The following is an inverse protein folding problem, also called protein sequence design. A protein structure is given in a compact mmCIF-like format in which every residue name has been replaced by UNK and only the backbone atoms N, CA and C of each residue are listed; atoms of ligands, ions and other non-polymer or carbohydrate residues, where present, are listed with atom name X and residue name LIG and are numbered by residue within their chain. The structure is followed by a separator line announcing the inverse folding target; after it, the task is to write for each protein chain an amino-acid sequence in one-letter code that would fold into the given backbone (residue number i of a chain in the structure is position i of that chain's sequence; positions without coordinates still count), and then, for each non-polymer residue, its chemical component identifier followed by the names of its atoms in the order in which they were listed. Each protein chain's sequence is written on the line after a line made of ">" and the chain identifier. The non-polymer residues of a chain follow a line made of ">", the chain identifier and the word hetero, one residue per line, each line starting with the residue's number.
data_IF_774516143423
#
_entry.id   IF_774516143423
#
_cell.length_a   1.000
_cell.length_b   1.000
_cell.length_c   1.000
_cell.angle_alpha   90.00
_cell.angle_beta   90.00
_cell.angle_gamma   90.00
#
_symmetry.space_group_name_H-M   'P 1'
#
loop_
_entity.id
_entity.type
_entity.pdbx_description
1 polymer ?
#
# COMPACT_ATOMS: atom_id res chain seq x y z
N UNK A 1 7.25 68.15 38.76
CA UNK A 1 6.58 67.11 39.09
C UNK A 1 6.58 66.22 37.64
N UNK A 2 7.34 65.03 38.27
CA UNK A 2 7.56 63.91 37.17
C UNK A 2 6.41 63.23 36.13
N UNK A 3 7.05 62.95 34.96
CA UNK A 3 5.97 62.90 34.23
C UNK A 3 5.48 61.51 34.12
N UNK A 4 5.57 60.69 35.36
CA UNK A 4 4.81 59.26 35.54
C UNK A 4 3.78 58.61 34.73
N UNK A 5 3.26 59.31 34.59
CA UNK A 5 1.93 58.77 33.57
C UNK A 5 2.74 58.63 32.12
N UNK A 6 3.54 58.94 32.02
CA UNK A 6 4.11 58.97 30.15
C UNK A 6 4.68 57.25 30.35
N UNK A 7 5.26 56.54 31.15
CA UNK A 7 6.11 55.05 31.53
C UNK A 7 4.75 54.18 31.52
N UNK A 8 3.71 54.82 32.54
CA UNK A 8 2.79 53.41 32.78
C UNK A 8 1.84 53.83 32.03
N UNK A 9 1.91 54.68 30.83
CA UNK A 9 0.60 54.50 29.37
C UNK A 9 1.87 53.77 28.51
N UNK A 10 3.08 53.76 28.08
CA UNK A 10 3.61 53.33 27.35
C UNK A 10 3.54 51.82 27.73
N UNK A 11 4.05 51.15 28.83
CA UNK A 11 4.23 50.35 29.61
C UNK A 11 2.76 49.28 29.48
N UNK A 12 1.76 49.98 29.84
CA UNK A 12 0.45 49.64 29.21
C UNK A 12 0.15 49.29 27.78
N UNK A 13 0.56 49.59 27.09
CA UNK A 13 0.79 49.96 25.34
C UNK A 13 1.16 48.32 25.20
N UNK A 14 2.76 48.64 25.47
CA UNK A 14 3.58 47.49 25.13
C UNK A 14 2.58 46.17 25.47
N UNK A 15 2.27 46.14 26.60
CA UNK A 15 1.47 44.70 27.15
C UNK A 15 0.47 44.26 25.87
N UNK A 16 -0.99 45.27 25.74
CA UNK A 16 -1.56 45.05 25.39
C UNK A 16 -1.32 44.73 23.78
N UNK A 17 -0.39 45.69 23.26
CA UNK A 17 0.25 45.41 21.67
C UNK A 17 0.73 43.88 21.88
N UNK A 18 1.82 43.42 22.61
CA UNK A 18 2.05 42.00 22.76
C UNK A 18 0.71 41.04 23.11
N UNK A 19 0.03 41.71 23.59
CA UNK A 19 -0.95 39.89 23.69
C UNK A 19 -2.00 40.17 22.36
N UNK A 20 -2.33 41.15 21.77
CA UNK A 20 -3.05 40.70 20.31
C UNK A 20 -1.91 40.60 19.84
N UNK A 21 -0.33 40.52 19.81
CA UNK A 21 0.29 40.47 18.51
C UNK A 21 0.34 38.35 18.92
N UNK A 22 0.73 38.17 19.96
CA UNK A 22 0.50 36.60 20.55
C UNK A 22 -0.56 35.85 20.14
N UNK A 23 -1.79 36.93 20.36
CA UNK A 23 -3.29 36.16 19.83
C UNK A 23 -3.06 35.61 18.46
N UNK A 24 -2.87 36.81 17.45
CA UNK A 24 -2.82 36.64 15.94
C UNK A 24 -1.75 35.37 15.81
N UNK A 25 -0.56 35.51 15.78
CA UNK A 25 0.88 34.40 16.02
C UNK A 25 -0.20 33.16 16.48
N UNK A 26 -0.51 32.96 17.51
CA UNK A 26 -1.09 31.48 17.78
C UNK A 26 -2.18 31.49 16.74
N UNK A 27 -3.32 32.21 16.76
CA UNK A 27 -4.46 31.67 16.37
C UNK A 27 -3.56 31.10 14.34
N UNK A 28 -3.44 31.91 13.92
CA UNK A 28 -2.55 31.36 12.29
C UNK A 28 -1.61 30.23 12.55
N UNK A 29 -0.76 30.06 13.66
CA UNK A 29 -0.01 28.47 13.86
C UNK A 29 -1.01 27.45 14.23
N UNK A 30 -2.14 27.85 14.97
CA UNK A 30 -3.32 26.71 15.41
C UNK A 30 -3.80 25.92 14.21
N UNK A 31 -4.13 27.50 13.11
CA UNK A 31 -4.81 27.50 12.07
C UNK A 31 -3.77 26.47 11.10
N UNK A 32 -2.58 26.81 11.21
CA UNK A 32 -1.69 26.04 10.57
C UNK A 32 -1.76 24.54 10.84
N UNK A 33 -1.52 23.81 11.81
CA UNK A 33 -1.71 22.99 12.57
C UNK A 33 -2.73 22.10 11.94
N UNK A 34 -3.64 23.06 12.11
CA UNK A 34 -4.96 21.94 12.11
C UNK A 34 -5.40 21.78 10.64
N UNK A 35 -4.71 22.42 9.90
CA UNK A 35 -4.68 22.40 8.10
C UNK A 35 -4.12 21.04 7.96
N UNK A 36 -2.56 21.11 8.58
CA UNK A 36 -1.64 19.98 8.24
C UNK A 36 -2.49 18.98 8.73
N UNK A 37 -2.61 18.67 10.02
CA UNK A 37 -3.50 17.54 10.28
C UNK A 37 -4.30 17.33 9.68
N UNK A 38 -5.37 17.85 9.13
CA UNK A 38 -6.10 17.42 8.08
C UNK A 38 -6.14 16.64 7.35
N UNK A 39 -5.08 17.34 6.21
CA UNK A 39 -4.12 16.92 5.02
C UNK A 39 -4.02 15.43 5.51
N UNK A 40 -3.05 15.69 6.59
CA UNK A 40 -1.85 14.32 7.05
C UNK A 40 -3.04 13.23 7.11
N UNK A 41 -4.24 13.26 7.71
CA UNK A 41 -4.73 12.69 7.92
C UNK A 41 -5.49 11.98 6.63
N UNK A 42 -6.54 12.92 6.12
CA UNK A 42 -6.52 12.41 4.63
C UNK A 42 -5.77 11.38 4.32
N UNK A 43 -4.76 12.07 3.38
CA UNK A 43 -3.37 11.26 2.83
C UNK A 43 -3.05 10.37 3.43
N UNK A 44 -3.23 10.13 5.16
CA UNK A 44 -2.67 8.65 5.34
C UNK A 44 -3.61 7.07 5.35
N UNK A 45 -5.05 8.05 5.30
CA UNK A 45 -6.25 7.15 5.24
C UNK A 45 -6.14 6.49 3.84
N UNK A 46 -5.70 7.46 2.70
CA UNK A 46 -6.40 6.79 1.52
C UNK A 46 -4.91 5.58 1.35
N UNK A 47 -3.57 6.07 1.89
CA UNK A 47 -2.62 5.13 2.03
C UNK A 47 -2.78 3.87 2.49
N UNK A 48 -3.75 3.78 3.56
CA UNK A 48 -3.79 2.37 4.50
C UNK A 48 -4.79 1.33 3.93
N UNK A 49 -6.12 2.18 2.57
CA UNK A 49 -6.73 1.79 1.65
C UNK A 49 -6.50 0.67 1.01
N UNK A 50 -5.18 1.76 0.22
CA UNK A 50 -4.82 1.01 -0.77
C UNK A 50 -3.68 0.01 -0.29
N UNK A 51 -2.95 0.19 1.17
CA UNK A 51 -2.49 -1.30 1.34
C UNK A 51 -3.59 -2.33 1.86
N UNK A 52 -4.86 -2.18 2.30
CA UNK A 52 -5.51 -3.26 2.24
C UNK A 52 -5.86 -3.52 1.13
N UNK A 53 -6.19 -2.88 -0.26
CA UNK A 53 -6.76 -3.01 -1.29
C UNK A 53 -5.63 -4.01 -2.13
N UNK A 54 -4.62 -3.83 -1.89
CA UNK A 54 -3.38 -4.57 -1.91
C UNK A 54 -3.16 -5.57 -2.13
N UNK A 55 -3.20 -5.39 -0.69
CA UNK A 55 -3.20 -7.27 0.07
C UNK A 55 -4.70 -7.92 0.11
N UNK A 56 -5.87 -7.78 -0.23
CA UNK A 56 -6.72 -8.27 -0.39
C UNK A 56 -6.77 -8.87 -2.06
N UNK A 57 -6.41 -7.89 -3.26
CA UNK A 57 -6.05 -8.11 -4.23
C UNK A 57 -5.26 -9.28 -4.95
N UNK A 58 -4.04 -9.16 -3.72
CA UNK A 58 -2.84 -10.49 -4.48
C UNK A 58 -3.38 -11.73 -3.59
N UNK A 59 -4.63 -11.67 -2.52
CA UNK A 59 -4.83 -12.97 -2.09
C UNK A 59 -6.26 -13.73 -2.50
N UNK A 60 -6.92 -12.49 -3.38
CA UNK A 60 -7.86 -13.28 -4.22
C UNK A 60 -7.16 -13.61 -5.70
N UNK A 61 -6.00 -13.11 -5.97
CA UNK A 61 -5.85 -13.72 -7.07
C UNK A 61 -5.07 -15.18 -6.99
N UNK A 62 -4.44 -15.06 -5.88
CA UNK A 62 -3.72 -16.04 -5.44
C UNK A 62 -4.53 -17.48 -5.44
N UNK A 63 -5.30 -16.84 -4.61
CA UNK A 63 -6.32 -18.15 -4.35
C UNK A 63 -7.25 -18.65 -5.86
N UNK A 64 -7.61 -17.83 -6.41
CA UNK A 64 -8.27 -17.85 -8.24
C UNK A 64 -7.39 -18.63 -9.28
N UNK A 65 -6.08 -18.49 -8.74
CA UNK A 65 -4.62 -18.82 -9.55
C UNK A 65 -4.43 -20.63 -9.30
N UNK A 66 -4.43 -20.91 -7.73
CA UNK A 66 -4.33 -21.86 -6.82
C UNK A 66 -5.51 -22.97 -7.74
N UNK A 67 -6.60 -22.55 -7.12
CA UNK A 67 -7.66 -23.08 -7.80
C UNK A 67 -8.07 -23.40 -8.87
N UNK A 68 -7.72 -22.50 -10.08
CA UNK A 68 -7.08 -23.12 -11.24
C UNK A 68 -5.94 -24.08 -11.85
N UNK A 69 -5.09 -23.92 -10.89
CA UNK A 69 -3.91 -24.65 -11.16
C UNK A 69 -4.58 -25.85 -10.32
N UNK A 70 -4.97 -26.08 -9.79
CA UNK A 70 -5.35 -27.71 -9.28
C UNK A 70 -6.62 -28.26 -9.81
N UNK A 71 -7.40 -27.23 -10.54
CA UNK A 71 -9.00 -27.83 -11.06
C UNK A 71 -8.79 -27.60 -12.85
N UNK A 72 -8.21 -26.80 -13.56
CA UNK A 72 -8.37 -26.80 -14.56
C UNK A 72 -9.65 -26.30 -15.23
N UNK A 73 -10.02 -26.66 -16.01
CA UNK A 73 -11.13 -26.10 -16.68
C UNK A 73 -12.48 -26.60 -15.82
N UNK A 74 -12.02 -27.90 -14.63
CA UNK A 74 -12.93 -28.14 -14.08
C UNK A 74 -12.99 -27.39 -13.00
N UNK A 75 -12.27 -26.33 -12.56
CA UNK A 75 -12.04 -25.49 -11.25
C UNK A 75 -13.88 -24.89 -11.67
N UNK A 76 -14.14 -24.20 -12.78
CA UNK A 76 -15.55 -23.56 -12.52
C UNK A 76 -14.75 -21.87 -12.81
N UNK A 77 -13.23 -21.77 -12.81
CA UNK A 77 -12.38 -20.77 -13.32
C UNK A 77 -12.54 -20.71 -14.91
N UNK A 78 -12.94 -18.91 -15.11
CA UNK A 78 -12.09 -19.16 -16.49
C UNK A 78 -11.32 -18.27 -16.69
N UNK A 79 -9.94 -19.25 -17.38
CA UNK A 79 -8.94 -18.85 -17.32
C UNK A 79 -8.67 -17.22 -17.81
N UNK A 80 -9.04 -16.32 -18.84
CA UNK A 80 -9.51 -14.97 -19.27
C UNK A 80 -9.82 -14.00 -18.58
N UNK A 81 -11.06 -14.54 -17.60
CA UNK A 81 -10.95 -13.47 -16.08
C UNK A 81 -9.69 -13.22 -15.49
N UNK A 82 -9.08 -14.78 -14.66
CA UNK A 82 -7.84 -14.55 -14.52
C UNK A 82 -6.22 -13.79 -14.77
N UNK A 83 -6.70 -13.56 -16.32
CA UNK A 83 -6.16 -12.75 -16.83
C UNK A 83 -6.10 -11.25 -16.46
N UNK A 84 -7.66 -11.37 -16.53
CA UNK A 84 -8.26 -9.87 -16.78
C UNK A 84 -7.90 -9.37 -15.42
N UNK A 85 -8.00 -9.67 -14.03
CA UNK A 85 -7.76 -9.69 -13.08
C UNK A 85 -6.33 -9.04 -12.56
N UNK A 86 -5.31 -10.32 -13.34
CA UNK A 86 -3.59 -9.88 -12.91
C UNK A 86 -3.89 -8.56 -13.58
N UNK A 87 -4.20 -7.85 -15.19
CA UNK A 87 -4.24 -6.57 -15.58
C UNK A 87 -4.38 -5.86 -14.80
N UNK A 88 -5.83 -6.07 -14.21
CA UNK A 88 -6.51 -5.07 -13.37
C UNK A 88 -5.60 -4.60 -12.39
N UNK A 89 -4.76 -6.04 -11.35
CA UNK A 89 -4.06 -5.69 -10.58
C UNK A 89 -2.86 -4.39 -10.87
N UNK A 90 -2.47 -4.83 -11.96
CA UNK A 90 -1.20 -4.38 -12.84
C UNK A 90 -1.79 -2.79 -12.93
N UNK A 91 -2.93 -2.29 -13.29
CA UNK A 91 -2.89 -1.40 -13.43
C UNK A 91 -3.28 -0.37 -12.20
N UNK A 92 -3.53 -1.12 -11.24
CA UNK A 92 -3.64 -0.55 -9.80
C UNK A 92 -2.55 -0.49 -8.98
N UNK A 93 -1.73 -1.30 -9.49
CA UNK A 93 -0.46 -1.29 -8.68
C UNK A 93 0.79 -0.15 -9.27
N UNK A 94 -0.03 0.31 -10.85
CA UNK A 94 0.95 1.83 -10.86
C UNK A 94 0.31 3.40 -10.75
N UNK A 95 -0.97 2.80 -10.83
CA UNK A 95 -1.69 4.18 -10.06
C UNK A 95 -1.30 4.49 -8.88
N UNK A 96 -1.32 3.39 -7.90
CA UNK A 96 -0.79 2.84 -6.38
C UNK A 96 0.64 3.53 -6.36
N UNK A 97 1.37 3.58 -7.15
CA UNK A 97 2.77 3.62 -6.86
C UNK A 97 3.32 5.24 -6.05
N UNK A 98 2.74 5.86 -6.48
CA UNK A 98 3.19 7.68 -5.79
C UNK A 98 2.80 7.38 -4.31
N UNK A 99 2.02 6.22 -3.66
CA UNK A 99 1.97 6.18 -2.29
C UNK A 99 2.99 4.61 -1.50
N UNK A 100 3.59 3.93 -2.65
CA UNK A 100 4.63 2.99 -2.55
C UNK A 100 5.85 3.38 -2.16
N UNK A 101 6.79 3.32 -1.17
CA UNK A 101 8.01 3.13 -0.89
C UNK A 101 8.86 2.19 -1.82
N UNK A 102 10.03 2.20 -1.97
CA UNK A 102 10.71 1.60 -3.42
C UNK A 102 10.57 -0.15 -2.87
N UNK A 103 11.12 -0.37 -1.98
CA UNK A 103 10.53 -1.92 -1.27
C UNK A 103 9.18 -2.68 -1.66
N UNK A 104 8.38 -1.52 -0.97
CA UNK A 104 6.77 -2.24 -1.36
C UNK A 104 6.36 -2.44 -3.02
N UNK A 105 7.14 -1.59 -3.84
CA UNK A 105 6.84 -1.36 -4.94
C UNK A 105 7.84 -2.49 -5.51
N UNK A 106 9.24 -3.17 -5.01
CA UNK A 106 9.93 -4.19 -5.77
C UNK A 106 9.17 -4.97 -4.97
N UNK A 107 8.51 -5.82 -4.12
CA UNK A 107 8.04 -6.80 -3.27
C UNK A 107 6.59 -7.30 -4.25
N UNK A 108 5.90 -5.85 -4.63
CA UNK A 108 4.71 -6.20 -5.60
C UNK A 108 5.08 -6.80 -6.65
N UNK A 109 5.58 -6.40 -7.54
CA UNK A 109 6.37 -6.73 -8.76
C UNK A 109 6.64 -8.33 -8.57
N UNK A 110 7.73 -9.08 -7.71
CA UNK A 110 7.63 -9.98 -6.92
C UNK A 110 6.74 -10.99 -7.17
N UNK A 111 5.62 -10.52 -5.84
CA UNK A 111 4.46 -11.40 -5.94
C UNK A 111 3.59 -11.65 -6.85
N UNK A 112 3.27 -9.98 -8.21
CA UNK A 112 2.85 -10.36 -9.62
C UNK A 112 3.42 -10.93 -10.38
N UNK A 113 4.97 -11.28 -10.53
CA UNK A 113 5.63 -12.28 -11.41
C UNK A 113 5.21 -14.04 -10.65
N UNK A 114 5.28 -13.77 -9.31
CA UNK A 114 4.99 -15.38 -9.19
C UNK A 114 3.85 -15.61 -9.36
N UNK A 115 3.01 -14.90 -9.63
CA UNK A 115 1.20 -15.30 -9.77
C UNK A 115 1.06 -15.86 -11.14
N UNK A 116 1.85 -14.83 -12.13
CA UNK A 116 1.80 -14.75 -13.91
C UNK A 116 2.35 -15.88 -14.14
N UNK A 117 3.84 -16.52 -13.10
CA UNK A 117 4.68 -17.67 -13.58
C UNK A 117 3.62 -18.92 -13.45
N UNK A 118 2.96 -19.00 -12.39
CA UNK A 118 1.94 -19.84 -12.10
C UNK A 118 1.19 -20.19 -12.79
N UNK A 119 0.04 -18.95 -12.82
CA UNK A 119 -0.92 -18.72 -13.89
C UNK A 119 -0.24 -19.52 -15.85
N UNK A 120 0.83 -18.95 -15.83
CA UNK A 120 1.16 -19.56 -17.62
C UNK A 120 1.28 -20.82 -17.32
N UNK A 121 2.07 -21.34 -16.41
CA UNK A 121 2.21 -22.78 -16.83
C UNK A 121 0.90 -23.35 -16.32
N UNK A 122 0.07 -23.07 -15.27
CA UNK A 122 -1.62 -23.69 -15.67
C UNK A 122 -2.21 -23.82 -16.60
N UNK A 123 -1.96 -22.35 -17.44
CA UNK A 123 -2.75 -22.47 -18.37
C UNK A 123 -1.98 -23.24 -19.54
N UNK A 124 -0.92 -23.18 -19.72
CA UNK A 124 -0.34 -24.30 -20.45
C UNK A 124 -0.78 -25.56 -20.58
N UNK A 125 -0.48 -25.86 -18.83
CA UNK A 125 -1.05 -27.50 -18.54
C UNK A 125 -1.98 -27.80 -19.21
N UNK A 126 -2.97 -26.65 -18.97
CA UNK A 126 -4.47 -27.12 -19.17
C UNK A 126 -4.86 -27.30 -20.89
N UNK A 127 -4.18 -26.20 -21.97
CA UNK A 127 -4.23 -26.37 -23.48
C UNK A 127 -3.05 -27.43 -23.56
N UNK A 128 -2.23 -27.56 -23.29
CA UNK A 128 -1.35 -29.11 -23.81
C UNK A 128 -2.14 -30.56 -22.78
N UNK A 129 -2.98 -30.29 -22.30
CA UNK A 129 -3.66 -31.53 -21.89
C UNK A 129 -4.36 -32.64 -23.09
N UNK A 130 -3.57 -31.99 -24.50
CA UNK A 130 -4.00 -32.59 -25.96
C UNK A 130 -2.40 -33.56 -26.67
N UNK A 131 -0.87 -32.96 -25.71
CA UNK A 131 -0.23 -33.51 -26.82
C UNK A 131 1.36 -33.33 -25.71
N UNK A 132 1.95 -34.65 -24.91
CA UNK A 132 3.16 -34.32 -24.05
C UNK A 132 3.65 -33.30 -23.31
N UNK A 133 3.02 -33.06 -21.94
CA UNK A 133 3.39 -32.06 -21.16
C UNK A 133 4.27 -32.54 -20.50
N UNK A 134 5.72 -32.36 -20.72
CA UNK A 134 7.20 -33.41 -20.25
C UNK A 134 7.42 -33.13 -18.58
N UNK A 135 7.98 -34.14 -18.18
CA UNK A 135 7.90 -34.37 -17.08
C UNK A 135 8.56 -33.56 -15.79
N UNK A 136 9.68 -32.66 -17.01
CA UNK A 136 10.11 -31.46 -16.25
C UNK A 136 9.56 -30.03 -16.06
N UNK A 137 8.50 -30.25 -16.82
CA UNK A 137 7.80 -29.02 -16.45
C UNK A 137 6.65 -28.72 -15.55
N UNK A 138 6.30 -30.05 -15.40
CA UNK A 138 5.42 -30.45 -14.14
C UNK A 138 6.36 -30.36 -13.28
N UNK A 139 7.39 -30.32 -12.63
CA UNK A 139 8.11 -30.17 -11.43
C UNK A 139 8.39 -29.10 -11.40
N UNK A 140 8.54 -27.90 -12.47
CA UNK A 140 8.93 -26.68 -12.10
C UNK A 140 7.57 -25.99 -11.99
N UNK A 141 6.47 -26.81 -12.57
CA UNK A 141 5.28 -26.04 -11.80
C UNK A 141 4.86 -26.39 -10.33
N UNK A 142 4.75 -27.54 -9.56
CA UNK A 142 4.76 -27.64 -8.39
C UNK A 142 6.00 -27.17 -8.00
N UNK A 143 7.18 -26.99 -8.03
CA UNK A 143 7.95 -26.02 -7.17
C UNK A 143 7.39 -24.25 -6.81
N UNK A 144 6.79 -23.69 -8.35
CA UNK A 144 6.45 -22.65 -8.54
C UNK A 144 4.84 -22.15 -7.70
N UNK A 145 4.35 -23.22 -7.72
CA UNK A 145 3.23 -23.45 -7.10
C UNK A 145 3.84 -23.85 -5.62
N UNK A 146 4.46 -24.64 -5.19
CA UNK A 146 4.54 -24.43 -3.93
C UNK A 146 5.27 -22.97 -2.92
N UNK A 147 6.14 -21.87 -4.09
CA UNK A 147 6.92 -21.09 -3.89
C UNK A 147 5.84 -19.88 -3.30
N UNK A 148 4.74 -19.93 -4.42
CA UNK A 148 3.72 -19.36 -4.14
C UNK A 148 2.62 -19.53 -2.87
N UNK A 149 2.10 -20.87 -2.86
CA UNK A 149 1.62 -21.21 -1.92
C UNK A 149 2.40 -20.86 -0.23
N UNK A 150 3.77 -21.25 -0.29
CA UNK A 150 4.10 -20.99 0.94
C UNK A 150 3.90 -19.59 1.77
N UNK A 151 3.75 -18.70 0.98
CA UNK A 151 3.25 -17.36 1.61
C UNK A 151 4.82 -16.25 1.92
N UNK A 152 5.93 -16.80 1.57
CA UNK A 152 7.07 -16.56 1.81
C UNK A 152 7.16 -14.39 1.05
N UNK A 153 6.48 -14.87 0.01
CA UNK A 153 7.15 -13.20 -0.84
C UNK A 153 5.81 -12.04 0.13
N UNK A 154 4.69 -12.59 0.12
CA UNK A 154 3.52 -12.03 0.94
C UNK A 154 3.38 -11.65 2.37
N UNK A 155 4.08 -12.57 3.11
CA UNK A 155 4.20 -12.43 3.88
C UNK A 155 5.60 -10.60 4.36
N UNK A 156 6.36 -11.22 3.59
CA UNK A 156 7.48 -10.43 3.55
C UNK A 156 6.79 -8.89 3.06
N UNK A 157 5.73 -9.22 2.10
CA UNK A 157 5.18 -7.27 1.52
C UNK A 157 4.13 -7.55 3.19
N UNK A 158 3.38 -7.82 3.75
CA UNK A 158 2.57 -7.53 4.85
C UNK A 158 3.52 -6.53 5.91
N UNK A 159 4.50 -7.28 6.21
CA UNK A 159 6.23 -6.74 7.39
C UNK A 159 6.38 -5.37 6.97
N UNK A 160 6.63 -5.37 5.33
CA UNK A 160 7.22 -3.85 4.73
C UNK A 160 6.12 -2.79 5.30
N UNK A 161 4.66 -3.71 4.84
CA UNK A 161 3.77 -2.56 4.89
C UNK A 161 3.56 -2.11 6.43
N UNK A 162 3.25 -3.32 7.30
CA UNK A 162 3.31 -2.37 8.77
C UNK A 162 4.59 -1.77 9.16
N UNK A 163 5.39 -2.16 8.79
CA UNK A 163 6.75 -1.35 9.00
C UNK A 163 6.75 0.46 8.67
N UNK A 164 6.00 0.13 7.29
CA UNK A 164 5.95 1.38 6.97
C UNK A 164 5.20 2.61 7.31
N UNK A 165 3.90 1.76 8.16
CA UNK A 165 2.71 2.58 9.00
C UNK A 165 3.32 2.69 10.00
N UNK A 166 4.32 2.07 11.05
CA UNK A 166 4.56 2.03 12.12
C UNK A 166 5.61 3.84 11.85
N UNK A 167 6.24 3.43 10.96
CA UNK A 167 7.70 4.71 10.28
C UNK A 167 6.69 6.01 10.37
N UNK A 168 5.49 5.80 9.68
CA UNK A 168 4.36 7.61 9.46
C UNK A 168 3.72 7.09 10.90
N UNK A 169 3.70 6.49 11.59
CA UNK A 169 3.14 6.98 13.20
C UNK A 169 3.93 7.37 14.16
N UNK A 170 5.68 7.62 14.19
CA UNK A 170 6.27 7.21 14.43
C UNK A 170 6.42 6.58 15.64
N UNK A 171 5.68 5.22 15.24
CA UNK A 171 5.94 4.64 16.91
C UNK A 171 7.10 3.35 16.95
N UNK A 172 7.97 3.26 17.88
CA UNK A 172 9.35 2.86 17.84
C UNK A 172 8.76 1.72 18.20
N UNK A 173 9.97 0.91 17.34
CA UNK A 173 9.70 -0.78 17.76
C UNK A 173 10.41 -1.32 18.56
#
# INVERSE_FOLDING_TARGET
>A
MDNIWIPIITASFTVIANAIFYSFVKNDIDKKIEQHKIIYSGIFKEKLEIYKKLLNSIDELKDKIVHYGHGGDSSGINPMEIRKDINTFIRFNQQASIFYPKNILENTNLIRKELQDVYDLSFQRDFHKKNDFEFKDFNIYFERLSNLTSGRSFNQLKNDLIDNIKMDFNIKN
#
